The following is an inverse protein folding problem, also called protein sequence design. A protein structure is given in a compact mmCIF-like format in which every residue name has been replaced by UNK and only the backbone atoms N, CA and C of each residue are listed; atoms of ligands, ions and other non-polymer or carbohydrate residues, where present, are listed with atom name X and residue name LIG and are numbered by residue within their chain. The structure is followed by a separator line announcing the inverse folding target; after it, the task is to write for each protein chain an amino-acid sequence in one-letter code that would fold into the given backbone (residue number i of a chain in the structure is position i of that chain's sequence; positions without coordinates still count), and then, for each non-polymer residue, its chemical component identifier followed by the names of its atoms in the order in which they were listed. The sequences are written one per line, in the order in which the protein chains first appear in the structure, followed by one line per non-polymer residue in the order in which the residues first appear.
data_IF_712712720932
#
_entry.id   IF_712712720932
#
_cell.length_a   1.000
_cell.length_b   1.000
_cell.length_c   1.000
_cell.angle_alpha   90.00
_cell.angle_beta   90.00
_cell.angle_gamma   90.00
#
_symmetry.space_group_name_H-M   'P 1'
#
loop_
_entity.id
_entity.type
_entity.pdbx_description
1 polymer ?
#
# COMPACT_ATOMS: atom_id res chain seq x y z
N UNK A 1 19.01 -7.29 4.78
CA UNK A 1 18.28 -8.87 4.51
C UNK A 1 19.14 -8.57 3.04
N UNK A 2 19.97 -9.48 2.55
CA UNK A 2 20.03 -9.43 0.89
C UNK A 2 19.02 -10.02 0.10
N UNK A 3 19.25 -9.64 -0.72
CA UNK A 3 17.98 -9.48 -2.24
C UNK A 3 18.29 -10.75 -2.80
N UNK A 4 17.12 -11.61 -3.27
CA UNK A 4 17.26 -12.17 -3.99
C UNK A 4 16.57 -12.53 -5.31
N UNK A 5 17.19 -12.54 -6.44
CA UNK A 5 16.36 -12.36 -7.65
C UNK A 5 15.82 -13.76 -8.14
N UNK A 6 14.32 -13.58 -8.41
CA UNK A 6 13.30 -14.39 -8.78
C UNK A 6 12.59 -14.29 -10.03
N UNK A 7 13.29 -15.17 -11.00
CA UNK A 7 12.59 -14.85 -12.16
C UNK A 7 11.84 -15.78 -12.62
N UNK A 8 10.66 -16.28 -11.58
CA UNK A 8 9.32 -16.50 -12.23
C UNK A 8 8.18 -15.66 -11.61
N UNK A 9 8.97 -14.52 -10.72
CA UNK A 9 7.95 -13.60 -10.30
C UNK A 9 7.06 -12.43 -11.79
N UNK A 10 6.31 -12.89 -11.62
CA UNK A 10 5.83 -11.94 -13.03
C UNK A 10 5.48 -10.27 -13.10
N UNK A 11 5.34 -9.52 -13.31
CA UNK A 11 4.72 -8.20 -13.71
C UNK A 11 4.15 -7.52 -12.61
N UNK A 12 3.84 -6.71 -11.70
CA UNK A 12 3.19 -6.23 -10.81
C UNK A 12 2.28 -5.83 -11.64
N UNK A 13 1.08 -6.04 -11.99
CA UNK A 13 0.28 -5.02 -12.40
C UNK A 13 -0.90 -4.22 -11.45
N UNK A 14 -0.56 -2.85 -11.53
CA UNK A 14 -1.30 -2.23 -11.04
C UNK A 14 -2.24 -1.17 -12.31
N UNK A 15 -3.50 -1.82 -11.21
CA UNK A 15 -4.87 -1.19 -12.27
C UNK A 15 -5.76 -0.44 -11.25
N UNK A 16 -5.06 1.21 -11.36
CA UNK A 16 -6.12 2.21 -10.29
C UNK A 16 -6.83 3.15 -11.77
N UNK A 17 -7.66 3.36 -10.69
CA UNK A 17 -8.37 3.89 -11.24
C UNK A 17 -8.36 5.27 -11.68
N UNK A 18 -8.67 6.08 -12.46
CA UNK A 18 -8.44 8.07 -12.32
C UNK A 18 -8.63 8.66 -11.68
N UNK A 19 -9.94 8.22 -12.04
CA UNK A 19 -11.29 9.18 -10.62
C UNK A 19 -12.12 8.22 -9.47
N UNK A 20 -11.67 8.28 -8.23
CA UNK A 20 -11.92 8.08 -6.97
C UNK A 20 -12.46 9.00 -6.02
N UNK A 21 -13.37 8.71 -5.01
CA UNK A 21 -13.72 9.85 -4.18
C UNK A 21 -12.94 8.92 -3.15
N UNK A 22 -12.02 9.84 -2.20
CA UNK A 22 -11.68 9.14 -1.01
C UNK A 22 -12.17 10.63 0.34
N UNK A 23 -12.10 10.28 1.93
CA UNK A 23 -12.08 10.75 2.81
C UNK A 23 -10.92 11.38 3.02
N UNK A 24 -10.65 12.42 3.30
CA UNK A 24 -9.08 12.57 3.58
C UNK A 24 -9.13 12.51 5.47
N UNK A 25 -8.49 12.04 5.97
CA UNK A 25 -8.51 12.50 7.66
C UNK A 25 -7.37 12.57 8.40
N UNK A 26 -7.23 13.89 8.82
CA UNK A 26 -5.80 13.63 10.29
C UNK A 26 -6.23 12.65 11.05
N UNK A 27 -5.28 11.97 11.68
CA UNK A 27 -5.79 10.97 12.24
C UNK A 27 -4.66 11.26 13.31
N UNK A 28 -4.23 12.42 13.85
CA UNK A 28 -2.99 12.55 14.73
C UNK A 28 -1.63 11.82 14.39
N UNK A 29 -1.59 10.94 13.79
CA UNK A 29 -0.22 10.24 13.23
C UNK A 29 -0.10 10.12 11.94
N UNK A 30 -0.80 10.24 10.95
CA UNK A 30 -0.77 10.63 9.57
C UNK A 30 -1.96 11.48 9.15
N UNK A 31 -1.41 11.62 7.45
CA UNK A 31 -2.72 12.05 6.61
C UNK A 31 -3.17 10.86 6.13
N UNK A 32 -4.90 10.48 6.26
CA UNK A 32 -4.79 9.45 5.72
C UNK A 32 -6.01 9.77 4.62
N UNK A 33 -5.52 8.80 3.51
CA UNK A 33 -7.12 8.65 2.71
C UNK A 33 -7.67 7.56 2.42
N UNK A 34 -8.87 7.59 2.65
CA UNK A 34 -9.69 6.46 2.59
C UNK A 34 -10.60 6.23 1.58
N UNK A 35 -10.70 5.25 0.74
CA UNK A 35 -11.36 5.64 -0.88
C UNK A 35 -12.39 4.90 -0.59
N UNK A 36 -13.58 5.78 -0.99
CA UNK A 36 -14.94 5.31 -0.89
C UNK A 36 -15.79 4.91 -2.42
N UNK A 37 -15.02 5.50 -3.57
CA UNK A 37 -15.41 4.82 -4.56
C UNK A 37 -14.21 4.27 -4.88
N UNK A 38 -14.40 3.38 -6.65
CA UNK A 38 -14.02 2.93 -7.72
C UNK A 38 -13.05 1.43 -6.91
N UNK A 39 -12.48 0.92 -8.16
CA UNK A 39 -12.26 -0.25 -7.89
C UNK A 39 -10.78 -0.37 -7.92
N UNK A 40 -9.39 0.29 -7.61
CA UNK A 40 -8.52 0.27 -7.70
C UNK A 40 -7.87 -1.11 -7.58
N UNK A 41 -6.97 -1.76 -7.70
CA UNK A 41 -6.85 -3.21 -7.80
C UNK A 41 -5.05 -3.03 -7.97
N UNK A 42 -4.27 -4.58 -7.29
CA UNK A 42 -3.22 -4.66 -8.11
C UNK A 42 -3.41 -6.46 -8.18
N UNK A 43 -2.43 -6.56 -8.93
CA UNK A 43 -2.31 -8.10 -9.02
C UNK A 43 -0.93 -8.38 -9.99
N UNK A 44 -0.76 -10.18 -10.08
CA UNK A 44 0.80 -9.77 -10.34
C UNK A 44 1.43 -10.16 -9.47
N UNK A 45 2.96 -9.75 -9.95
CA UNK A 45 3.73 -10.32 -8.73
C UNK A 45 4.10 -11.71 -8.18
N UNK A 46 4.01 -11.41 -7.22
CA UNK A 46 3.90 -12.65 -5.75
C UNK A 46 2.65 -12.82 -5.33
N UNK A 47 1.26 -11.75 -5.70
CA UNK A 47 0.47 -12.13 -4.96
C UNK A 47 -0.68 -13.31 -5.40
N UNK A 48 -1.20 -14.06 -4.93
CA UNK A 48 -2.11 -14.97 -5.22
C UNK A 48 -3.69 -14.72 -5.84
N UNK A 49 -3.91 -13.72 -5.74
CA UNK A 49 -4.91 -13.02 -6.71
C UNK A 49 -5.03 -11.87 -6.84
N UNK A 50 -6.24 -11.15 -6.71
CA UNK A 50 -6.20 -9.63 -6.45
C UNK A 50 -6.72 -9.20 -5.68
N UNK A 51 -5.62 -7.97 -5.04
CA UNK A 51 -6.00 -6.91 -4.29
C UNK A 51 -6.10 -5.47 -4.19
N UNK A 52 -7.80 -4.94 -3.29
CA UNK A 52 -8.06 -3.91 -4.05
C UNK A 52 -7.39 -2.95 -2.52
N UNK A 53 -7.12 -1.89 -3.05
CA UNK A 53 -6.75 -0.43 -2.73
C UNK A 53 -8.11 0.49 -1.67
N UNK A 54 -7.58 0.46 -0.21
CA UNK A 54 -8.97 0.45 0.43
C UNK A 54 -8.25 2.11 1.36
N UNK A 55 -7.08 1.93 1.25
CA UNK A 55 -6.42 3.76 1.81
C UNK A 55 -5.17 4.07 1.32
N UNK A 56 -4.90 5.15 2.04
CA UNK A 56 -3.27 5.18 1.27
C UNK A 56 -2.68 6.58 2.61
N UNK A 57 -1.65 6.47 3.20
CA UNK A 57 -1.20 7.81 4.25
C UNK A 57 0.07 7.61 3.94
N UNK A 58 0.85 8.30 4.79
CA UNK A 58 2.01 8.43 4.30
C UNK A 58 3.06 8.65 6.36
N UNK A 59 4.55 8.53 5.78
CA UNK A 59 5.21 8.33 6.71
C UNK A 59 6.40 9.57 6.84
N UNK A 60 6.81 10.19 7.71
CA UNK A 60 7.52 11.60 7.13
C UNK A 60 8.13 11.82 8.28
N UNK A 61 9.50 12.53 8.74
CA UNK A 61 10.14 12.84 9.44
C UNK A 61 10.20 14.37 9.86
N UNK A 62 10.60 14.84 10.60
CA UNK A 62 10.94 16.37 10.98
C UNK A 62 11.70 16.70 10.05
N UNK A 63 13.07 16.63 9.40
CA UNK A 63 13.78 16.69 8.51
C UNK A 63 13.91 16.13 7.34
N UNK A 64 14.61 16.53 6.22
CA UNK A 64 14.38 15.80 5.06
C UNK A 64 15.26 14.70 4.77
N UNK A 65 16.42 14.59 5.99
CA UNK A 65 17.29 13.29 6.03
C UNK A 65 16.68 11.94 5.91
N UNK A 66 15.62 12.09 7.09
CA UNK A 66 14.56 10.85 7.02
C UNK A 66 13.22 11.10 7.44
N UNK A 67 12.92 10.10 7.34
CA UNK A 67 10.99 9.83 7.46
C UNK A 67 10.84 8.56 7.19
N UNK A 68 11.40 8.03 5.96
CA UNK A 68 10.81 6.78 5.89
C UNK A 68 11.19 5.70 6.71
N UNK A 69 10.22 4.68 6.65
CA UNK A 69 9.98 3.58 7.91
C UNK A 69 10.85 2.68 7.20
N UNK A 70 11.22 2.31 6.06
CA UNK A 70 11.72 1.31 4.97
C UNK A 70 13.74 2.09 5.33
N UNK A 71 14.27 1.20 4.73
CA UNK A 71 15.59 1.53 4.49
C UNK A 71 15.65 0.62 3.52
N UNK A 72 16.69 1.66 2.33
CA UNK A 72 18.20 0.77 0.87
C UNK A 72 19.15 0.98 1.55
N UNK A 73 19.81 -0.03 2.00
CA UNK A 73 21.14 -0.29 2.49
C UNK A 73 21.53 0.60 3.75
N UNK A 74 20.85 0.92 4.55
CA UNK A 74 21.04 1.72 5.04
C UNK A 74 20.48 3.04 5.17
N UNK A 75 19.76 3.36 3.91
CA UNK A 75 19.80 4.93 3.34
C UNK A 75 18.02 5.10 4.22
N UNK A 76 17.22 5.76 5.08
CA UNK A 76 16.18 6.60 4.70
C UNK A 76 15.85 7.75 4.22
N UNK A 77 14.70 7.76 3.80
CA UNK A 77 14.36 8.91 2.40
C UNK A 77 13.39 9.67 3.83
N UNK A 78 13.04 10.41 2.69
CA UNK A 78 13.02 12.27 3.53
C UNK A 78 10.97 10.92 4.00
N UNK A 79 10.38 10.86 2.92
CA UNK A 79 8.73 10.27 3.53
C UNK A 79 8.45 9.02 2.81
N UNK A 80 7.74 8.08 3.25
CA UNK A 80 7.06 6.91 2.45
C UNK A 80 5.58 6.84 2.22
N UNK A 81 5.00 6.43 1.46
CA UNK A 81 3.74 5.94 1.20
C UNK A 81 3.72 5.01 1.15
N UNK A 82 2.28 4.76 1.76
CA UNK A 82 1.71 3.04 2.48
C UNK A 82 0.53 3.39 1.37
N UNK A 83 -0.12 2.14 0.23
CA UNK A 83 -0.77 2.29 -0.11
C UNK A 83 -1.57 1.08 0.30
N UNK A 84 -2.49 0.56 1.19
CA UNK A 84 -2.88 -0.11 1.65
C UNK A 84 -3.71 -0.98 0.93
N UNK A 85 -4.07 -2.32 0.75
CA UNK A 85 -4.75 -3.14 -0.08
C UNK A 85 -5.53 -4.26 0.63
N UNK A 86 -6.67 -4.85 0.50
CA UNK A 86 -7.04 -6.28 1.01
C UNK A 86 -7.74 -7.21 -0.08
N UNK A 87 -7.40 -8.65 0.21
CA UNK A 87 -7.56 -9.71 -0.91
C UNK A 87 -8.80 -9.78 -1.58
N UNK A 88 -9.25 -9.50 -2.05
CA UNK A 88 -10.98 -8.88 -2.80
C UNK A 88 -11.70 -10.49 -2.93
N UNK A 89 -10.77 -11.83 -3.20
CA UNK A 89 -11.10 -12.59 -4.03
C UNK A 89 -11.36 -13.49 -2.84
N UNK A 90 -10.64 -13.43 -1.63
CA UNK A 90 -10.57 -14.25 -0.32
C UNK A 90 -11.72 -13.67 0.71
N UNK A 91 -11.59 -12.44 1.15
CA UNK A 91 -12.55 -12.12 2.05
C UNK A 91 -13.18 -10.85 1.07
N UNK A 92 -14.98 -10.41 2.45
CA UNK A 92 -15.96 -9.71 2.09
C UNK A 92 -15.30 -8.61 2.17
N UNK A 93 -14.97 -8.12 2.99
CA UNK A 93 -14.31 -7.16 3.21
C UNK A 93 -12.96 -7.21 4.00
N UNK A 94 -12.26 -5.25 4.12
CA UNK A 94 -11.09 -4.99 4.85
C UNK A 94 -11.27 -5.51 6.60
N UNK A 95 -11.91 -5.74 7.48
CA UNK A 95 -12.19 -6.06 8.58
C UNK A 95 -12.25 -7.36 8.83
N UNK A 96 -12.93 -7.84 7.84
CA UNK A 96 -12.78 -9.62 7.68
C UNK A 96 -11.15 -9.82 7.82
N UNK A 97 -10.44 -9.21 5.94
CA UNK A 97 -9.29 -9.66 5.80
C UNK A 97 -7.94 -9.18 7.31
N UNK A 98 -8.38 -7.86 7.90
CA UNK A 98 -7.58 -7.67 9.14
C UNK A 98 -7.23 -8.71 10.36
N UNK A 99 -8.14 -9.92 10.40
CA UNK A 99 -8.05 -11.01 11.31
C UNK A 99 -7.40 -11.80 10.74
N UNK A 100 -6.98 -12.12 9.67
CA UNK A 100 -6.05 -13.39 9.11
C UNK A 100 -4.76 -12.58 8.51
N UNK A 101 -3.42 -13.90 9.05
CA UNK A 101 -2.09 -13.65 8.30
C UNK A 101 -2.17 -12.93 6.94
#
# INVERSE_FOLDING_TARGET
KETVFHAELKDLAVDFERNVSAELQNNEHTVQATFKTGKSNISGGYLPSRFRAVQMHFHWGSVDSRGSEHQISGRKYPMEIHIVHFNVEKYPNISAALKKP
#
